data_IF_982306315737
#
_entry.id   IF_982306315737
#
_cell.length_a   1.000
_cell.length_b   1.000
_cell.length_c   1.000
_cell.angle_alpha   90.00
_cell.angle_beta   90.00
_cell.angle_gamma   90.00
#
_symmetry.space_group_name_H-M   'P 1'
#
loop_
_entity.id
_entity.type
_entity.pdbx_description
1 polymer ?
#
# COMPACT_ATOMS: atom_id res chain seq x y z
N UNK A 1 59.59 18.94 -43.87
CA UNK A 1 58.92 20.96 -43.99
C UNK A 1 57.40 20.21 -43.76
N UNK A 2 56.83 21.05 -43.03
CA UNK A 2 57.18 21.61 -41.51
C UNK A 2 56.41 20.89 -40.00
N UNK A 3 56.64 20.53 -38.84
CA UNK A 3 56.82 21.52 -37.84
C UNK A 3 56.21 22.31 -37.69
N UNK A 4 55.86 22.27 -36.79
CA UNK A 4 55.20 23.16 -35.06
C UNK A 4 53.86 23.27 -35.51
N UNK A 5 52.61 23.22 -33.93
CA UNK A 5 53.87 22.64 -32.76
C UNK A 5 52.30 22.48 -31.56
N UNK A 6 53.16 21.60 -30.54
CA UNK A 6 52.28 21.04 -29.44
C UNK A 6 52.60 22.00 -28.52
N UNK A 7 51.56 22.37 -27.47
CA UNK A 7 52.14 22.61 -25.91
C UNK A 7 50.73 23.84 -25.80
N UNK A 8 50.20 23.68 -24.42
CA UNK A 8 50.56 22.82 -22.88
C UNK A 8 48.96 22.60 -22.44
N UNK A 9 48.95 21.49 -21.18
CA UNK A 9 48.17 21.29 -20.49
C UNK A 9 48.43 22.19 -19.15
N UNK A 10 46.75 22.70 -19.03
CA UNK A 10 46.60 23.34 -17.89
C UNK A 10 45.66 21.98 -16.61
N UNK A 11 46.72 21.19 -15.99
CA UNK A 11 45.83 20.84 -14.65
C UNK A 11 45.55 22.02 -13.70
N UNK A 12 44.08 22.13 -13.52
CA UNK A 12 44.08 22.61 -12.33
C UNK A 12 43.92 22.14 -10.91
N UNK A 13 44.87 21.53 -10.11
CA UNK A 13 44.20 21.46 -8.80
C UNK A 13 44.11 22.51 -7.73
N UNK A 14 42.89 21.75 -7.18
CA UNK A 14 42.45 23.09 -6.48
C UNK A 14 42.03 22.11 -5.41
N UNK A 15 42.41 22.59 -3.77
CA UNK A 15 42.44 22.39 -2.14
C UNK A 15 41.05 22.17 -1.91
N UNK A 16 40.98 20.35 -1.15
CA UNK A 16 40.25 19.86 -0.12
C UNK A 16 40.24 21.17 0.98
N UNK A 17 38.94 22.09 0.89
CA UNK A 17 38.96 22.46 2.45
C UNK A 17 37.74 21.35 3.29
N UNK A 18 38.90 21.04 4.49
CA UNK A 18 37.66 20.23 5.77
C UNK A 18 37.46 21.20 6.22
N UNK A 19 36.26 21.82 6.21
CA UNK A 19 35.77 22.27 7.94
C UNK A 19 34.87 21.44 8.52
N UNK A 20 35.52 21.11 9.79
CA UNK A 20 35.20 20.58 11.18
C UNK A 20 34.05 21.29 11.75
N UNK A 21 33.33 20.57 11.60
CA UNK A 21 32.28 21.43 12.79
C UNK A 21 32.17 20.52 13.93
N UNK A 22 32.60 20.84 14.83
CA UNK A 22 32.95 19.85 16.72
C UNK A 22 31.09 19.63 16.78
N UNK A 23 30.88 18.60 17.60
CA UNK A 23 29.65 18.45 18.32
C UNK A 23 29.98 18.82 19.20
N UNK A 24 28.77 19.42 20.17
CA UNK A 24 28.55 19.66 21.24
C UNK A 24 27.22 19.28 22.10
N UNK A 25 27.44 18.08 22.64
CA UNK A 25 26.70 17.28 23.72
C UNK A 25 25.88 18.82 24.57
N UNK A 26 24.85 18.70 24.65
CA UNK A 26 24.16 19.88 25.89
C UNK A 26 23.44 18.45 26.63
N UNK A 27 24.26 17.90 27.74
CA UNK A 27 23.36 17.40 28.87
C UNK A 27 22.72 18.39 29.90
N UNK A 28 21.62 18.31 29.61
CA UNK A 28 20.55 19.38 30.74
C UNK A 28 19.52 17.99 31.55
N UNK A 29 20.06 18.20 32.60
CA UNK A 29 19.96 17.04 33.54
C UNK A 29 18.86 18.28 34.58
N UNK A 30 17.68 17.50 35.22
CA UNK A 30 16.92 17.66 36.44
C UNK A 30 16.07 18.55 36.35
N UNK A 31 14.47 17.77 36.78
CA UNK A 31 13.55 18.80 37.35
C UNK A 31 12.22 17.51 37.40
N UNK A 32 12.87 17.02 38.61
CA UNK A 32 11.40 16.46 39.55
C UNK A 32 11.02 16.88 40.35
N UNK A 33 9.27 16.73 40.08
CA UNK A 33 8.46 16.93 41.13
C UNK A 33 7.14 16.17 40.80
N UNK A 34 6.38 15.30 41.60
CA UNK A 34 4.64 14.97 41.57
C UNK A 34 4.36 13.75 41.68
N UNK A 35 4.91 13.02 42.36
CA UNK A 35 3.88 12.24 43.25
C UNK A 35 2.63 12.48 43.38
N UNK A 36 1.60 11.38 42.89
CA UNK A 36 0.16 11.25 43.00
C UNK A 36 -0.42 10.05 43.29
N UNK A 37 -0.58 9.68 44.14
CA UNK A 37 -1.18 8.48 44.49
C UNK A 37 -2.53 8.28 44.66
N UNK A 38 -2.85 7.88 43.28
CA UNK A 38 -4.07 6.82 43.13
C UNK A 38 -3.71 6.06 44.18
N UNK A 39 -5.20 5.59 45.21
CA UNK A 39 -5.36 4.51 45.85
C UNK A 39 -6.59 3.51 45.65
N UNK A 40 -5.62 2.54 45.64
CA UNK A 40 -6.49 1.46 45.06
C UNK A 40 -8.41 1.64 45.49
N UNK A 41 -9.37 1.05 44.84
CA UNK A 41 -10.83 0.58 45.31
C UNK A 41 -10.74 -0.75 44.34
N UNK A 42 -10.39 -1.88 45.57
CA UNK A 42 -11.33 -3.40 44.66
C UNK A 42 -12.60 -2.83 45.34
N UNK A 43 -13.23 -3.20 44.06
CA UNK A 43 -14.68 -3.92 43.88
C UNK A 43 -14.91 -4.84 43.68
N UNK A 44 -15.92 -5.82 44.13
CA UNK A 44 -16.17 -7.24 44.20
C UNK A 44 -16.98 -7.41 43.22
N UNK A 45 -16.35 -8.11 42.28
CA UNK A 45 -16.63 -9.23 41.69
C UNK A 45 -17.45 -10.11 42.03
N UNK A 46 -19.39 -9.92 41.68
CA UNK A 46 -19.87 -11.00 41.94
C UNK A 46 -20.55 -11.68 41.01
N UNK A 47 -20.24 -13.15 41.40
CA UNK A 47 -20.52 -13.80 39.96
C UNK A 47 -22.25 -14.35 40.27
N UNK A 48 -22.32 -13.91 38.83
CA UNK A 48 -23.81 -14.22 38.32
C UNK A 48 -24.13 -15.20 37.43
N UNK A 49 -24.17 -16.25 38.04
CA UNK A 49 -24.75 -17.54 37.43
C UNK A 49 -26.49 -17.55 37.05
N UNK A 50 -26.80 -17.75 35.63
CA UNK A 50 -28.25 -17.54 34.85
C UNK A 50 -28.01 -18.96 34.62
N UNK A 51 -29.95 -19.14 35.24
CA UNK A 51 -29.65 -20.83 34.76
C UNK A 51 -30.27 -20.93 33.15
N UNK A 52 -29.94 -22.14 32.72
CA UNK A 52 -30.48 -22.91 31.56
C UNK A 52 -31.76 -23.17 31.81
N UNK A 53 -32.99 -22.81 31.02
CA UNK A 53 -34.30 -23.24 30.91
C UNK A 53 -34.53 -23.81 29.10
N UNK A 54 -34.85 -25.01 29.33
CA UNK A 54 -35.19 -26.22 27.88
C UNK A 54 -36.33 -25.70 27.63
N UNK A 55 -36.61 -25.72 26.35
CA UNK A 55 -37.41 -26.22 24.78
C UNK A 55 -39.06 -25.55 24.68
N UNK A 56 -39.75 -25.40 24.20
CA UNK A 56 -40.61 -25.47 23.44
C UNK A 56 -40.72 -25.27 21.68
N UNK A 57 -40.75 -26.01 20.77
CA UNK A 57 -40.86 -25.91 19.36
C UNK A 57 -42.15 -25.45 19.10
N UNK A 58 -42.34 -24.64 17.89
CA UNK A 58 -43.63 -25.25 17.28
C UNK A 58 -43.01 -25.36 15.53
N UNK A 59 -44.08 -26.14 14.41
CA UNK A 59 -43.73 -26.53 13.37
C UNK A 59 -43.75 -25.90 12.37
N UNK A 60 -43.07 -25.87 11.36
CA UNK A 60 -43.01 -25.53 10.32
C UNK A 60 -43.65 -24.52 9.13
N UNK A 61 -43.32 -23.53 8.89
CA UNK A 61 -43.80 -22.83 7.96
C UNK A 61 -43.24 -22.34 6.80
N UNK A 62 -43.43 -23.38 5.32
CA UNK A 62 -42.28 -22.51 4.03
C UNK A 62 -42.34 -21.25 3.99
N UNK A 63 -41.22 -21.01 3.55
CA UNK A 63 -40.32 -19.57 2.77
C UNK A 63 -39.17 -20.10 1.75
N UNK A 64 -39.39 -19.60 0.86
CA UNK A 64 -37.97 -20.04 -0.28
C UNK A 64 -36.51 -19.58 0.15
N UNK A 65 -35.86 -20.83 -0.37
CA UNK A 65 -34.89 -20.55 -0.51
C UNK A 65 -34.21 -19.07 -1.39
N UNK A 66 -33.40 -18.73 0.06
CA UNK A 66 -32.33 -17.74 -1.32
C UNK A 66 -31.39 -17.81 -1.28
N UNK A 67 -31.60 -17.96 -2.78
CA UNK A 67 -30.55 -18.45 -3.86
C UNK A 67 -29.25 -17.46 -2.92
N UNK A 68 -28.01 -17.98 -3.69
CA UNK A 68 -26.34 -17.45 -3.29
C UNK A 68 -25.99 -16.61 -1.92
N UNK A 69 -25.97 -17.14 -1.03
CA UNK A 69 -25.25 -16.36 -0.33
C UNK A 69 -23.74 -16.74 -0.64
N UNK A 70 -22.88 -15.50 -1.23
CA UNK A 70 -21.63 -15.24 -1.36
C UNK A 70 -20.70 -15.77 0.17
N UNK A 71 -20.05 -16.80 -0.12
CA UNK A 71 -19.15 -17.14 0.33
C UNK A 71 -18.20 -16.10 1.13
N UNK A 72 -18.27 -16.12 2.74
CA UNK A 72 -17.64 -15.20 3.23
C UNK A 72 -16.03 -15.31 2.52
N UNK A 73 -15.13 -14.26 1.78
CA UNK A 73 -13.89 -14.07 1.94
C UNK A 73 -13.02 -14.29 3.00
N UNK A 74 -12.62 -15.40 3.22
CA UNK A 74 -11.91 -15.29 4.44
C UNK A 74 -10.44 -14.67 4.00
N UNK A 75 -10.24 -14.27 6.03
CA UNK A 75 -8.79 -13.98 6.14
C UNK A 75 -7.43 -14.83 5.91
N UNK A 76 -7.88 -16.12 5.03
CA UNK A 76 -6.91 -16.88 4.48
C UNK A 76 -6.17 -16.31 3.40
N UNK A 77 -4.91 -17.70 3.44
CA UNK A 77 -4.42 -17.61 2.36
C UNK A 77 -5.17 -17.11 0.73
N UNK A 78 -4.14 -16.46 -0.28
CA UNK A 78 -5.46 -15.49 -1.24
C UNK A 78 -5.46 -17.13 -2.32
N UNK A 79 -5.89 -16.98 -3.14
CA UNK A 79 -5.80 -17.84 -3.94
C UNK A 79 -4.35 -18.42 -4.62
N UNK A 80 -4.39 -19.33 -4.70
CA UNK A 80 -2.44 -19.72 -5.49
C UNK A 80 -2.15 -19.03 -6.39
N UNK A 81 -1.65 -17.61 -6.29
CA UNK A 81 -1.08 -16.85 -7.30
C UNK A 81 -0.33 -17.83 -8.64
N UNK A 82 -0.11 -19.07 -8.10
CA UNK A 82 0.39 -20.29 -9.52
C UNK A 82 -0.72 -21.13 -9.87
N UNK A 83 -1.97 -20.80 -9.08
CA UNK A 83 -2.18 -22.18 -9.21
C UNK A 83 -4.03 -21.61 -9.31
N UNK A 84 -4.88 -21.89 -10.69
CA UNK A 84 -6.04 -21.78 -11.25
C UNK A 84 -6.33 -20.40 -11.57
N UNK A 85 -7.02 -20.49 -13.03
CA UNK A 85 -7.44 -19.76 -13.67
C UNK A 85 -8.63 -19.24 -13.57
N UNK A 86 -9.51 -19.13 -11.95
CA UNK A 86 -10.69 -18.86 -11.58
C UNK A 86 -10.25 -16.91 -10.76
N UNK A 87 -9.29 -16.37 -11.18
CA UNK A 87 -9.93 -14.82 -10.46
C UNK A 87 -11.25 -14.68 -10.00
N UNK A 88 -11.73 -13.62 -8.77
CA UNK A 88 -12.63 -13.24 -8.75
C UNK A 88 -13.35 -12.06 -9.50
N UNK A 89 -14.68 -12.04 -10.24
CA UNK A 89 -14.79 -11.27 -11.54
C UNK A 89 -14.95 -9.71 -10.64
N UNK A 90 -14.46 -9.01 -11.63
CA UNK A 90 -14.05 -7.47 -10.95
C UNK A 90 -15.39 -7.14 -11.30
N UNK A 91 -15.98 -6.64 -9.87
CA UNK A 91 -17.25 -5.70 -9.59
C UNK A 91 -16.58 -4.35 -9.85
N UNK A 92 -17.41 -3.62 -10.65
CA UNK A 92 -17.24 -2.12 -10.98
C UNK A 92 -18.27 -1.51 -11.04
N UNK A 93 -19.43 -2.02 -10.21
CA UNK A 93 -20.88 -1.30 -9.93
C UNK A 93 -20.33 0.08 -9.34
N UNK A 94 -21.15 0.88 -9.80
CA UNK A 94 -20.77 1.98 -8.87
C UNK A 94 -19.62 2.92 -8.77
N UNK A 95 -18.46 2.05 -9.45
CA UNK A 95 -17.22 2.90 -9.58
C UNK A 95 -17.07 3.93 -10.60
N UNK A 96 -16.65 5.05 -10.99
CA UNK A 96 -16.23 5.85 -11.63
C UNK A 96 -15.47 5.25 -12.56
N UNK A 97 -15.64 5.68 -13.83
CA UNK A 97 -14.96 5.90 -15.28
C UNK A 97 -13.58 5.36 -15.05
N UNK A 98 -12.80 6.58 -14.12
CA UNK A 98 -11.42 6.15 -14.27
C UNK A 98 -10.94 5.22 -13.15
N UNK A 99 -11.39 4.99 -11.61
CA UNK A 99 -11.22 3.84 -11.18
C UNK A 99 -11.67 2.81 -12.16
N UNK A 100 -12.54 2.23 -12.71
CA UNK A 100 -12.87 1.00 -13.56
C UNK A 100 -12.04 0.84 -14.28
N UNK A 101 -11.34 1.85 -15.29
CA UNK A 101 -10.17 1.74 -15.90
C UNK A 101 -8.93 1.45 -15.40
N UNK A 102 -8.69 1.82 -14.16
CA UNK A 102 -7.68 1.42 -13.41
C UNK A 102 -7.46 -0.34 -12.92
N UNK A 103 -8.90 -0.63 -12.35
CA UNK A 103 -8.96 -1.86 -12.20
C UNK A 103 -9.55 -2.48 -13.17
N UNK A 104 -9.95 -2.25 -14.19
CA UNK A 104 -9.54 -3.27 -15.32
C UNK A 104 -8.21 -3.18 -15.69
N UNK A 105 -7.59 -2.26 -15.95
CA UNK A 105 -5.89 -2.20 -16.09
C UNK A 105 -5.20 -3.37 -15.40
N UNK A 106 -5.55 -3.39 -13.89
CA UNK A 106 -4.57 -4.30 -12.63
C UNK A 106 -5.64 -5.31 -12.94
N UNK A 107 -6.40 -5.88 -13.17
CA UNK A 107 -7.35 -7.35 -13.30
C UNK A 107 -6.58 -7.91 -14.60
N UNK A 108 -6.32 -7.32 -15.98
CA UNK A 108 -5.80 -7.89 -16.72
C UNK A 108 -4.40 -8.11 -17.08
N UNK A 109 -3.83 -7.52 -16.24
CA UNK A 109 -1.89 -6.89 -16.29
C UNK A 109 -1.45 -7.82 -14.88
N UNK A 110 -2.13 -8.00 -13.97
CA UNK A 110 -1.48 -8.51 -12.98
C UNK A 110 -0.47 -9.75 -13.03
N UNK A 111 -0.38 -10.25 -13.84
CA UNK A 111 0.45 -11.62 -14.35
C UNK A 111 1.82 -11.51 -14.98
N UNK A 112 1.48 -10.02 -15.73
CA UNK A 112 2.66 -9.82 -16.81
C UNK A 112 3.62 -9.55 -16.26
N UNK A 113 4.57 -10.46 -17.13
CA UNK A 113 6.24 -10.30 -16.62
C UNK A 113 7.14 -9.56 -17.77
N UNK A 114 6.47 -8.76 -18.57
CA UNK A 114 7.01 -8.35 -19.68
C UNK A 114 5.89 -7.27 -20.14
N UNK A 115 6.51 -5.58 -20.77
CA UNK A 115 5.50 -5.28 -21.50
C UNK A 115 5.91 -3.62 -22.03
N UNK A 116 5.87 -4.45 -23.29
CA UNK A 116 7.05 -3.26 -24.38
C UNK A 116 6.70 -1.88 -24.43
N UNK A 117 5.90 -1.33 -23.57
CA UNK A 117 5.52 0.25 -23.21
C UNK A 117 6.15 0.57 -21.76
N UNK A 118 5.85 0.19 -20.93
CA UNK A 118 6.75 0.11 -19.18
C UNK A 118 7.52 -0.84 -19.30
N UNK A 119 8.05 -1.56 -19.47
CA UNK A 119 8.79 -2.34 -18.93
C UNK A 119 8.35 -3.26 -17.81
N UNK A 120 9.30 -4.27 -17.18
CA UNK A 120 9.13 -4.70 -16.09
C UNK A 120 10.21 -4.83 -15.50
N UNK A 121 10.11 -5.13 -13.85
CA UNK A 121 11.12 -4.79 -12.99
C UNK A 121 11.14 -6.08 -12.02
N UNK A 122 12.00 -6.90 -12.57
CA UNK A 122 11.96 -8.59 -12.13
C UNK A 122 12.66 -8.39 -10.42
N UNK A 123 10.90 -9.01 -9.61
CA UNK A 123 10.69 -8.84 -7.88
C UNK A 123 11.01 -7.15 -7.60
N UNK A 124 10.64 -6.71 -8.02
CA UNK A 124 10.84 -4.96 -7.60
C UNK A 124 9.85 -4.27 -8.77
N UNK A 125 8.87 -4.75 -9.03
CA UNK A 125 7.93 -4.40 -10.02
C UNK A 125 6.54 -3.69 -9.38
N UNK A 126 6.33 -3.42 -8.08
CA UNK A 126 5.61 -2.98 -7.27
C UNK A 126 4.82 -1.47 -7.76
N UNK A 127 5.86 -0.63 -7.68
CA UNK A 127 5.19 0.96 -8.08
C UNK A 127 5.31 0.93 -9.44
N UNK A 128 5.83 0.12 -10.61
CA UNK A 128 6.00 0.68 -11.59
C UNK A 128 4.86 0.09 -12.30
N UNK A 129 4.14 -1.11 -11.81
CA UNK A 129 2.61 -1.33 -11.96
C UNK A 129 1.44 -0.27 -11.56
N UNK A 130 1.69 -0.26 -10.29
CA UNK A 130 0.99 0.70 -9.69
C UNK A 130 0.62 2.41 -10.41
N UNK A 131 1.81 2.04 -11.04
CA UNK A 131 2.06 3.58 -11.74
C UNK A 131 1.00 3.58 -13.10
N UNK A 132 1.50 2.37 -13.89
CA UNK A 132 0.97 1.91 -15.05
C UNK A 132 -0.78 2.01 -14.59
N UNK A 133 -1.42 1.31 -13.21
CA UNK A 133 -2.41 1.40 -13.15
C UNK A 133 -3.07 2.70 -12.98
N UNK A 134 -2.23 3.41 -12.30
CA UNK A 134 -2.72 5.26 -12.33
C UNK A 134 -3.24 6.18 -13.62
N UNK A 135 -2.22 5.24 -14.39
CA UNK A 135 -1.76 6.24 -15.90
C UNK A 135 -2.96 6.02 -16.68
N UNK A 136 -3.75 4.58 -16.36
CA UNK A 136 -4.41 3.93 -17.23
C UNK A 136 -6.05 4.40 -16.30
N UNK A 137 -6.12 5.20 -14.99
CA UNK A 137 -6.88 5.91 -14.38
C UNK A 137 -7.39 7.20 -14.91
N UNK A 138 -6.11 7.52 -15.86
CA UNK A 138 -6.20 8.59 -16.62
C UNK A 138 -5.36 9.63 -15.96
N UNK A 139 -4.48 9.27 -15.45
CA UNK A 139 -3.70 10.40 -14.57
C UNK A 139 -2.15 10.93 -15.61
N UNK A 140 -2.05 12.25 -15.75
CA UNK A 140 -1.27 12.65 -16.82
C UNK A 140 -0.15 12.96 -16.59
N UNK A 141 1.18 12.86 -17.36
CA UNK A 141 2.16 12.21 -16.69
C UNK A 141 2.43 13.84 -16.14
N UNK A 142 3.76 14.03 -15.66
CA UNK A 142 4.30 15.22 -15.17
C UNK A 142 6.18 15.17 -15.47
N UNK A 143 6.47 16.61 -15.20
CA UNK A 143 7.99 16.62 -14.91
C UNK A 143 8.91 15.37 -14.25
N UNK A 144 7.75 15.19 -13.31
CA UNK A 144 8.47 14.50 -12.01
C UNK A 144 8.14 12.60 -11.99
N UNK A 145 6.73 12.58 -12.51
CA UNK A 145 6.08 11.23 -12.55
C UNK A 145 6.08 11.02 -13.86
N UNK A 146 6.76 10.37 -14.59
CA UNK A 146 6.78 9.91 -16.28
C UNK A 146 7.45 8.40 -16.41
N UNK A 147 7.19 7.42 -17.30
CA UNK A 147 7.56 6.47 -18.16
C UNK A 147 8.52 7.39 -18.80
N UNK A 148 9.89 6.27 -19.62
CA UNK A 148 10.28 5.95 -20.41
C UNK A 148 9.36 5.18 -21.38
N UNK A 149 9.00 5.92 -22.92
CA UNK A 149 8.07 5.70 -23.86
C UNK A 149 8.74 4.50 -24.67
N UNK A 150 10.14 4.08 -24.33
CA UNK A 150 10.84 3.04 -24.85
C UNK A 150 10.98 1.92 -24.20
N UNK A 151 10.15 1.51 -23.19
CA UNK A 151 9.49 0.42 -22.47
C UNK A 151 11.22 -0.03 -21.69
N UNK A 152 12.52 0.78 -21.31
CA UNK A 152 13.23 0.41 -20.54
C UNK A 152 12.46 1.20 -19.18
N UNK A 153 12.02 -0.24 -17.91
CA UNK A 153 11.52 0.77 -17.17
C UNK A 153 12.22 1.40 -15.97
N UNK A 154 13.82 1.29 -16.01
CA UNK A 154 14.84 1.77 -15.20
C UNK A 154 15.34 2.89 -15.77
N UNK A 155 14.58 3.58 -17.11
CA UNK A 155 15.11 5.18 -17.27
C UNK A 155 13.81 5.73 -17.31
N UNK A 156 12.43 5.06 -16.43
CA UNK A 156 11.22 6.06 -15.95
C UNK A 156 11.91 7.19 -14.58
N UNK A 157 10.98 8.11 -14.22
CA UNK A 157 11.36 8.72 -13.03
C UNK A 157 11.26 7.92 -11.90
N UNK A 158 11.76 8.64 -10.74
CA UNK A 158 12.14 8.13 -9.60
C UNK A 158 10.58 7.48 -8.94
N UNK A 159 10.34 8.57 -9.15
CA UNK A 159 8.63 8.23 -8.35
C UNK A 159 7.44 7.66 -9.20
N UNK A 160 8.01 7.31 -10.33
CA UNK A 160 7.25 6.11 -11.08
C UNK A 160 7.72 4.13 -10.77
N UNK A 161 8.79 4.16 -10.36
CA UNK A 161 9.40 3.17 -10.58
C UNK A 161 9.86 2.89 -8.74
N UNK A 162 9.86 3.85 -7.45
CA UNK A 162 10.20 3.51 -6.48
C UNK A 162 9.06 3.78 -5.21
N UNK A 163 8.50 2.97 -4.20
CA UNK A 163 7.66 3.30 -3.16
C UNK A 163 7.57 4.41 -2.47
N UNK A 164 8.91 4.65 -2.33
CA UNK A 164 9.06 5.81 -0.98
C UNK A 164 9.47 7.28 -2.01
N UNK A 165 9.66 6.89 -3.08
CA UNK A 165 9.63 8.21 -4.46
C UNK A 165 8.36 8.60 -4.88
N UNK A 166 7.26 7.58 -4.77
CA UNK A 166 5.95 7.51 -5.07
C UNK A 166 5.26 8.48 -3.98
N UNK A 167 5.37 7.92 -2.62
CA UNK A 167 4.96 8.88 -1.28
C UNK A 167 5.42 10.23 -1.38
N UNK A 168 6.61 10.68 -1.59
CA UNK A 168 7.06 11.96 -1.57
C UNK A 168 6.66 12.68 -2.57
N UNK A 169 6.20 12.01 -3.72
CA UNK A 169 5.33 12.56 -4.86
C UNK A 169 4.14 12.97 -4.57
N UNK A 170 3.29 11.98 -3.63
CA UNK A 170 1.95 12.30 -3.34
C UNK A 170 1.74 13.03 -1.89
N UNK A 171 3.28 13.51 -0.99
CA UNK A 171 2.63 14.30 -0.50
C UNK A 171 2.76 15.85 -0.72
N UNK A 172 3.64 15.90 -1.47
CA UNK A 172 3.61 17.25 -2.13
C UNK A 172 2.48 17.63 -2.98
N UNK A 173 1.46 16.65 -3.40
CA UNK A 173 0.40 16.78 -4.26
C UNK A 173 -1.21 16.16 -3.70
N UNK A 174 -1.10 17.32 -2.83
CA UNK A 174 -2.71 16.55 -2.02
C UNK A 174 -3.70 16.70 -3.08
N UNK A 175 -3.62 17.99 -3.98
CA UNK A 175 -4.82 18.01 -5.08
C UNK A 175 -4.97 16.33 -5.82
N UNK A 176 -3.78 15.00 -5.84
CA UNK A 176 -3.93 14.24 -6.35
C UNK A 176 -4.69 13.13 -5.46
N UNK A 177 -4.10 12.95 -4.13
CA UNK A 177 -4.28 12.18 -3.42
C UNK A 177 -4.21 13.04 -1.42
N UNK A 178 -5.18 12.12 -0.91
CA UNK A 178 -4.96 12.28 0.57
C UNK A 178 -4.20 11.28 1.50
N UNK A 179 -3.56 11.48 2.08
CA UNK A 179 -3.36 10.59 2.78
C UNK A 179 -4.12 9.73 3.98
N UNK A 180 -3.58 8.38 4.21
CA UNK A 180 -4.80 7.92 4.88
C UNK A 180 -4.01 6.92 6.36
N UNK A 181 -4.07 6.88 7.53
CA UNK A 181 -3.71 5.76 8.39
C UNK A 181 -4.43 4.68 8.54
N UNK A 182 -3.77 4.09 9.24
CA UNK A 182 -4.66 2.68 8.91
C UNK A 182 -5.49 2.45 10.05
N UNK A 183 -5.92 3.78 11.09
CA UNK A 183 -6.89 4.16 12.05
C UNK A 183 -7.94 4.41 10.79
N UNK A 184 -7.74 4.87 9.86
CA UNK A 184 -8.48 5.34 8.93
C UNK A 184 -9.21 4.34 7.85
N UNK A 185 -9.15 3.53 7.28
CA UNK A 185 -9.36 1.97 6.51
C UNK A 185 -10.92 2.18 6.40
N UNK A 186 -11.70 2.46 7.39
CA UNK A 186 -13.03 2.93 6.78
C UNK A 186 -13.42 4.17 5.70
N UNK A 187 -12.35 4.66 5.32
CA UNK A 187 -12.26 5.77 4.30
C UNK A 187 -11.75 5.27 2.94
N UNK A 188 -11.19 4.18 2.76
CA UNK A 188 -10.48 3.62 1.73
C UNK A 188 -11.02 3.06 1.37
N UNK A 189 -11.56 3.30 -0.04
CA UNK A 189 -11.77 3.00 -1.53
C UNK A 189 -10.93 2.15 -2.79
N UNK A 190 -12.12 1.05 -3.34
CA UNK A 190 -11.52 0.48 -4.66
C UNK A 190 -10.79 1.76 -5.41
N UNK A 191 -9.49 1.18 -6.02
CA UNK A 191 -8.94 2.29 -7.06
C UNK A 191 -7.86 3.00 -5.93
N UNK A 192 -8.00 3.00 -4.99
CA UNK A 192 -6.92 3.63 -4.15
C UNK A 192 -5.64 3.26 -4.03
N UNK A 193 -4.46 3.63 -3.63
CA UNK A 193 -3.10 2.78 -3.12
C UNK A 193 -2.55 2.63 -1.89
N UNK A 194 -2.60 1.07 -1.64
CA UNK A 194 -1.84 0.67 -0.51
C UNK A 194 -0.30 0.99 -0.59
N UNK A 195 0.41 1.19 0.60
CA UNK A 195 1.59 1.18 0.93
C UNK A 195 2.37 0.82 1.92
N UNK A 196 2.97 -0.62 2.20
CA UNK A 196 3.45 -0.94 3.34
C UNK A 196 4.68 -0.46 3.82
N UNK A 197 5.27 -0.11 4.70
CA UNK A 197 6.57 0.12 5.36
C UNK A 197 6.82 -1.36 5.80
N UNK A 198 7.42 -2.39 5.28
CA UNK A 198 7.59 -4.13 5.60
C UNK A 198 9.07 -3.88 6.84
N UNK A 199 9.29 -3.19 7.16
CA UNK A 199 10.99 -3.13 8.03
C UNK A 199 10.66 -2.12 9.40
N UNK A 200 9.58 -1.16 9.41
CA UNK A 200 9.34 -0.40 10.15
C UNK A 200 10.32 1.22 9.76
N UNK A 201 10.99 1.40 8.54
CA UNK A 201 11.80 1.96 8.32
C UNK A 201 11.60 3.30 8.46
N UNK A 202 10.20 4.09 8.20
CA UNK A 202 9.50 5.01 8.10
C UNK A 202 9.56 5.39 6.29
N UNK A 203 10.03 4.27 5.91
CA UNK A 203 9.71 4.19 4.06
C UNK A 203 9.20 3.25 3.95
N UNK A 204 8.22 3.67 3.13
CA UNK A 204 6.98 2.76 2.63
C UNK A 204 7.40 1.78 1.68
N UNK A 205 8.55 1.22 1.02
CA UNK A 205 9.28 0.08 0.73
C UNK A 205 8.07 -0.31 -0.31
N UNK A 206 7.19 -0.70 0.09
CA UNK A 206 6.32 -1.33 -1.22
C UNK A 206 5.02 -1.07 -1.57
N UNK A 207 4.41 -1.09 -2.35
CA UNK A 207 3.06 -0.63 -2.83
C UNK A 207 1.84 -1.62 -3.52
N UNK A 208 0.84 -1.02 -3.66
CA UNK A 208 0.02 -2.39 -4.72
C UNK A 208 -1.43 -0.84 -4.52
N UNK A 209 -2.23 -1.93 -5.67
CA UNK A 209 -3.44 -0.81 -5.60
C UNK A 209 -4.44 -1.35 -5.01
N UNK A 210 -5.77 -0.92 -4.26
CA UNK A 210 -6.64 -1.69 -3.67
C UNK A 210 -7.74 -1.68 -4.73
N UNK A 211 -8.16 -3.07 -4.83
CA UNK A 211 -9.25 -4.00 -5.54
C UNK A 211 -10.32 -4.26 -4.97
N UNK A 212 -10.52 -4.10 -3.88
CA UNK A 212 -11.63 -4.33 -2.88
C UNK A 212 -11.51 -4.22 -1.76
N UNK A 213 -12.81 -3.60 -0.95
CA UNK A 213 -12.85 -3.00 0.18
C UNK A 213 -14.34 -3.42 0.49
N UNK A 214 -14.65 -4.49 1.48
CA UNK A 214 -15.87 -5.42 2.46
C UNK A 214 -16.10 -4.71 3.57
N UNK A 215 -16.66 -4.11 4.07
CA UNK A 215 -17.16 -4.14 5.66
C UNK A 215 -17.48 -5.08 6.00
N UNK A 216 -17.26 -5.77 7.51
CA UNK A 216 -17.87 -6.59 7.92
C UNK A 216 -18.72 -6.16 9.13
N UNK A 217 -19.58 -7.51 9.17
CA UNK A 217 -20.18 -7.44 10.41
C UNK A 217 -19.69 -7.01 12.23
N UNK A 218 -18.71 -7.51 11.97
CA UNK A 218 -18.06 -7.37 13.54
C UNK A 218 -17.45 -5.74 13.40
N UNK A 219 -17.53 -4.72 12.48
CA UNK A 219 -17.33 -3.32 12.75
C UNK A 219 -16.02 -3.63 12.09
N UNK A 220 -14.93 -4.53 11.74
CA UNK A 220 -13.54 -4.66 10.66
C UNK A 220 -14.08 -4.05 9.36
N UNK A 221 -13.31 -3.80 8.82
CA UNK A 221 -12.81 -3.81 7.15
C UNK A 221 -11.83 -4.54 6.61
N UNK A 222 -12.55 -5.70 5.52
CA UNK A 222 -11.39 -6.00 4.78
C UNK A 222 -11.08 -5.41 3.71
N UNK A 223 -9.88 -5.14 3.46
CA UNK A 223 -8.67 -4.37 2.10
C UNK A 223 -7.68 -5.60 1.42
N UNK A 224 -8.43 -5.53 0.16
CA UNK A 224 -7.70 -6.26 -0.38
C UNK A 224 -7.12 -5.61 -1.69
N UNK A 225 -5.95 -6.04 -2.25
CA UNK A 225 -4.60 -5.10 -3.22
C UNK A 225 -4.59 -6.35 -4.89
N UNK A 226 -4.30 -5.74 -5.20
CA UNK A 226 -3.40 -6.23 -6.50
C UNK A 226 -1.90 -5.38 -6.42
N UNK A 227 -0.68 -6.69 -6.95
CA UNK A 227 0.42 -6.20 -6.73
C UNK A 227 1.33 -6.65 -7.80
N UNK A 228 2.96 -6.39 -7.57
CA UNK A 228 3.72 -7.00 -9.01
C UNK A 228 5.05 -7.39 -8.52
N UNK A 229 5.32 -7.59 -7.11
CA UNK A 229 6.55 -7.78 -6.90
C UNK A 229 6.53 -9.54 -6.52
N UNK A 230 5.32 -9.60 -6.12
CA UNK A 230 5.02 -10.83 -5.99
C UNK A 230 3.49 -11.23 -6.56
N UNK A 231 3.56 -11.47 -8.07
CA UNK A 231 2.23 -11.21 -8.46
C UNK A 231 0.80 -11.87 -7.69
N UNK A 232 -0.04 -11.21 -7.68
CA UNK A 232 -0.59 -10.81 -6.54
C UNK A 232 -2.33 -9.87 -7.41
N UNK A 233 -3.32 -10.85 -7.23
CA UNK A 233 -4.82 -10.30 -7.30
C UNK A 233 -5.52 -10.42 -6.19
N UNK A 234 -6.26 -9.59 -5.46
CA UNK A 234 -7.33 -9.43 -4.60
C UNK A 234 -6.39 -10.36 -2.87
N UNK A 235 -5.17 -9.87 -2.27
CA UNK A 235 -4.32 -10.14 -1.40
C UNK A 235 -5.01 -9.50 -0.18
N UNK A 236 -5.78 -10.27 0.78
CA UNK A 236 -6.00 -9.53 2.22
C UNK A 236 -4.57 -8.65 2.50
N UNK A 237 -4.54 -7.22 2.98
CA UNK A 237 -4.09 -6.82 4.07
C UNK A 237 -3.88 -7.08 4.87
N UNK A 238 -4.72 -7.30 5.77
CA UNK A 238 -4.72 -7.60 7.20
C UNK A 238 -3.35 -9.38 6.89
N UNK A 239 -3.70 -10.11 6.22
CA UNK A 239 -3.12 -11.36 5.81
C UNK A 239 -1.49 -10.84 5.61
N UNK A 240 -1.44 -10.22 4.49
CA UNK A 240 -0.09 -9.65 4.52
C UNK A 240 1.05 -8.79 6.08
N UNK A 241 0.50 -8.23 6.53
CA UNK A 241 0.76 -7.62 7.62
C UNK A 241 0.98 -8.87 8.99
N UNK A 242 -0.27 -9.70 9.17
CA UNK A 242 0.03 -10.50 9.98
C UNK A 242 0.69 -11.99 9.82
N UNK A 243 0.95 -12.50 8.54
CA UNK A 243 1.97 -13.70 8.16
C UNK A 243 3.03 -13.43 7.62
N UNK A 244 2.65 -12.52 6.15
CA UNK A 244 3.72 -11.92 5.39
C UNK A 244 4.83 -11.22 6.55
N UNK A 245 4.48 -10.45 6.40
CA UNK A 245 5.53 -9.25 7.31
C UNK A 245 4.99 -8.81 8.57
N UNK A 246 4.90 -9.79 9.43
CA UNK A 246 4.21 -9.51 11.13
C UNK A 246 4.77 -8.26 11.52
N UNK A 247 4.09 -7.79 11.83
CA UNK A 247 4.44 -6.22 13.01
C UNK A 247 4.98 -4.91 11.85
N UNK A 248 5.08 -5.20 10.64
CA UNK A 248 4.84 -3.87 9.86
C UNK A 248 3.70 -3.14 9.92
N UNK A 249 3.79 -1.83 9.00
CA UNK A 249 2.73 -0.59 9.40
C UNK A 249 2.33 -0.59 7.92
N UNK A 250 0.75 -0.10 7.44
CA UNK A 250 0.11 -0.10 6.20
C UNK A 250 -0.16 1.83 6.18
N UNK A 251 -0.25 1.79 5.25
CA UNK A 251 -0.61 3.43 4.76
C UNK A 251 -1.90 3.56 3.33
N UNK A 252 -2.55 4.18 3.17
CA UNK A 252 -3.03 4.66 1.93
C UNK A 252 -3.22 5.94 1.39
N UNK A 253 -2.86 5.70 0.19
CA UNK A 253 -3.58 7.17 -0.42
C UNK A 253 -5.05 7.04 -1.03
N UNK A 254 -5.85 7.98 -0.41
CA UNK A 254 -6.94 8.17 -1.04
C UNK A 254 -7.00 9.00 -2.67
N UNK A 255 -7.02 8.79 -3.42
CA UNK A 255 -6.57 9.24 -4.58
C UNK A 255 -7.92 9.64 -5.67
N UNK A 256 -7.65 10.68 -5.94
CA UNK A 256 -8.69 12.06 -6.43
C UNK A 256 -9.64 10.95 -7.52
N UNK A 257 -10.66 11.41 -8.33
CA UNK A 257 -11.37 10.93 -8.98
C UNK A 257 -10.83 12.11 -10.47
#
# INVERSE_FOLDING_TARGET
MGSGAEHPSTRRRTAVLAVGLTAALAIGAIGAVGAGAWTAAADRARTSVVPLAAASTPEAELRPTPTATSAPASIGPPPDPEGTDDIAVLDTEGLSAAVTAQLEYAHAHWRERDSERFGYIPNNDCVNFTSQTLFARGWEQDSAWWHDPGGNAYTSSSPWISSTNLMWYLEARPEKATALTDDQRHLVQPGDVVQFDWDNSGDRDHTGVVTAVEPRDDGTVLIEYAGHTDHTWDRSVDWALTVLHPGADVYYWSIAD
#
